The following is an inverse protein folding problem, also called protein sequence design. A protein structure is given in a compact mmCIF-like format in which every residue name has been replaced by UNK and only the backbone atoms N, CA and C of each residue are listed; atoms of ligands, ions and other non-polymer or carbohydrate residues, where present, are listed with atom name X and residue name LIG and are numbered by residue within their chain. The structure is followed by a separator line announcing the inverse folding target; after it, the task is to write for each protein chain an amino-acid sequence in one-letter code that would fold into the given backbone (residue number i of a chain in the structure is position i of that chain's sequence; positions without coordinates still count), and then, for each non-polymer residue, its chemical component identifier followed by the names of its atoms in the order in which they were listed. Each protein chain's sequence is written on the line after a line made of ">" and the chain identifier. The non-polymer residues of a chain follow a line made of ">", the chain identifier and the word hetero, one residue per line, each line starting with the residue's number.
data_IF_796580593280
#
_entry.id   IF_796580593280
#
_cell.length_a   1.000
_cell.length_b   1.000
_cell.length_c   1.000
_cell.angle_alpha   90.00
_cell.angle_beta   90.00
_cell.angle_gamma   90.00
#
_symmetry.space_group_name_H-M   'P 1'
#
loop_
_entity.id
_entity.type
_entity.pdbx_description
1 polymer ?
#
# COMPACT_ATOMS: atom_id res chain seq x y z
N UNK A 1 50.89 -8.58 -29.07
CA UNK A 1 50.00 -9.36 -29.86
C UNK A 1 48.27 -9.08 -28.54
N UNK A 2 47.95 -8.36 -28.35
CA UNK A 2 47.04 -7.57 -27.14
C UNK A 2 45.88 -7.02 -27.62
N UNK A 3 44.92 -7.79 -27.76
CA UNK A 3 43.11 -7.47 -28.34
C UNK A 3 42.53 -6.96 -26.70
N UNK A 4 42.36 -5.89 -26.58
CA UNK A 4 41.44 -4.92 -25.65
C UNK A 4 40.33 -5.01 -26.28
N UNK A 5 39.48 -5.77 -25.49
CA UNK A 5 37.52 -6.08 -25.20
C UNK A 5 37.28 -4.73 -24.97
N UNK A 6 36.65 -3.97 -25.69
CA UNK A 6 35.68 -3.22 -25.38
C UNK A 6 34.53 -3.74 -24.60
N UNK A 7 34.58 -3.03 -23.37
CA UNK A 7 33.21 -3.51 -22.63
C UNK A 7 31.92 -2.56 -23.20
N UNK A 8 31.05 -3.14 -23.82
CA UNK A 8 29.79 -2.18 -24.06
C UNK A 8 28.80 -2.68 -23.18
N UNK A 9 28.72 -1.19 -22.29
CA UNK A 9 27.70 -1.31 -21.17
C UNK A 9 25.96 -1.18 -21.86
N UNK A 10 25.27 -2.28 -21.69
CA UNK A 10 23.87 -1.86 -22.18
C UNK A 10 23.87 -1.64 -21.09
N UNK A 11 23.14 -0.10 -21.62
CA UNK A 11 21.57 0.73 -20.18
C UNK A 11 20.29 -0.06 -21.13
N UNK A 12 20.22 -1.09 -20.00
CA UNK A 12 18.64 -1.47 -20.33
C UNK A 12 17.57 -0.50 -20.09
N UNK A 13 17.05 -0.10 -20.64
CA UNK A 13 15.43 1.16 -20.50
C UNK A 13 14.19 0.49 -19.61
N UNK A 14 14.58 0.89 -18.65
CA UNK A 14 13.60 -0.31 -17.34
C UNK A 14 11.80 0.53 -18.17
N UNK A 15 11.40 -0.48 -18.34
CA UNK A 15 9.86 0.13 -18.53
C UNK A 15 9.23 0.59 -17.13
N UNK A 16 8.49 1.69 -17.45
CA UNK A 16 7.90 2.69 -16.28
C UNK A 16 7.14 1.04 -15.39
N UNK A 17 6.96 0.97 -14.13
CA UNK A 17 6.35 0.67 -13.35
C UNK A 17 4.98 0.45 -13.63
N UNK A 18 3.46 -0.33 -13.77
CA UNK A 18 1.93 -0.16 -13.78
C UNK A 18 1.48 0.90 -12.65
N UNK A 19 1.03 2.12 -12.89
CA UNK A 19 0.28 2.83 -11.89
C UNK A 19 -1.01 2.76 -11.96
N UNK A 20 -1.64 2.92 -10.81
CA UNK A 20 -3.14 2.40 -10.91
C UNK A 20 -3.99 3.31 -11.68
N UNK A 21 -5.24 3.60 -12.27
CA UNK A 21 -5.71 4.50 -12.62
C UNK A 21 -5.80 5.69 -11.78
N UNK A 22 -6.04 7.01 -12.40
CA UNK A 22 -6.40 7.98 -11.62
C UNK A 22 -8.07 8.22 -10.57
N UNK A 23 -8.53 7.41 -10.96
CA UNK A 23 -10.17 7.33 -10.57
C UNK A 23 -10.02 5.97 -10.26
N UNK A 24 -10.22 5.85 -8.45
CA UNK A 24 -10.18 4.61 -7.87
C UNK A 24 -11.71 4.63 -7.27
N UNK A 25 -12.63 5.48 -7.76
CA UNK A 25 -14.19 4.79 -7.53
C UNK A 25 -14.81 3.59 -8.23
N UNK A 26 -13.92 3.22 -9.76
CA UNK A 26 -14.03 2.02 -10.74
C UNK A 26 -13.35 0.79 -10.31
N UNK A 27 -12.49 1.04 -9.38
CA UNK A 27 -11.83 -0.46 -8.64
C UNK A 27 -12.43 -1.19 -7.99
N UNK A 28 -12.64 -2.08 -8.21
CA UNK A 28 -13.20 -3.25 -7.19
C UNK A 28 -12.52 -3.59 -5.84
N UNK A 29 -13.54 -3.42 -5.02
CA UNK A 29 -12.76 -3.67 -3.75
C UNK A 29 -12.07 -5.11 -3.46
N UNK A 30 -10.94 -5.25 -2.92
CA UNK A 30 -10.47 -5.97 -2.46
C UNK A 30 -11.23 -6.93 -1.56
N UNK A 31 -11.18 -8.51 -1.37
CA UNK A 31 -11.93 -9.17 -0.55
C UNK A 31 -10.92 -9.46 0.37
N UNK A 32 -10.93 -8.82 1.72
CA UNK A 32 -10.37 -9.31 2.37
C UNK A 32 -10.76 -10.58 3.61
N UNK A 33 -10.14 -11.43 3.66
CA UNK A 33 -10.53 -12.04 4.71
C UNK A 33 -10.15 -10.94 6.33
N UNK A 34 -11.29 -10.32 6.92
CA UNK A 34 -11.27 -9.81 8.49
C UNK A 34 -9.70 -8.66 8.52
N UNK A 35 -10.60 -7.81 9.28
CA UNK A 35 -9.90 -6.81 9.51
C UNK A 35 -8.92 -7.44 10.92
N UNK A 36 -7.72 -7.31 11.06
CA UNK A 36 -6.88 -7.58 11.70
C UNK A 36 -7.15 -6.84 12.91
N UNK A 37 -7.58 -7.29 14.23
CA UNK A 37 -8.13 -6.66 15.74
C UNK A 37 -6.96 -6.33 16.30
N UNK A 38 -5.80 -6.34 15.80
CA UNK A 38 -5.16 -5.57 16.39
C UNK A 38 -4.87 -3.95 16.22
N UNK A 39 -5.89 -3.16 15.63
CA UNK A 39 -6.07 -1.83 15.34
C UNK A 39 -5.34 -0.99 16.52
N UNK A 40 -5.23 -0.94 17.68
CA UNK A 40 -4.55 -0.14 18.53
C UNK A 40 -2.89 -0.38 18.20
N UNK A 41 -2.16 -1.35 18.12
CA UNK A 41 -0.69 -1.72 17.54
C UNK A 41 -0.77 -1.38 16.29
N UNK A 42 -1.48 -1.34 15.22
CA UNK A 42 -0.95 -1.18 14.47
C UNK A 42 -1.00 0.60 14.09
N UNK A 43 -2.14 0.95 14.99
CA UNK A 43 -2.18 2.42 15.00
C UNK A 43 -0.90 3.24 15.93
N UNK A 44 -0.26 2.77 16.44
CA UNK A 44 0.91 3.34 17.58
C UNK A 44 1.96 3.80 16.42
N UNK A 45 2.76 3.40 15.68
CA UNK A 45 3.54 4.33 14.50
C UNK A 45 2.61 5.30 13.60
N UNK A 46 1.58 5.41 13.55
CA UNK A 46 0.42 6.35 12.76
C UNK A 46 0.36 7.57 14.08
N UNK A 47 -0.33 7.15 14.65
CA UNK A 47 0.07 8.14 16.00
C UNK A 47 0.97 8.87 16.51
N UNK A 48 2.20 8.19 15.96
CA UNK A 48 3.43 9.16 16.31
C UNK A 48 3.99 10.19 15.59
N UNK A 49 3.73 9.84 13.96
CA UNK A 49 4.21 10.49 13.04
C UNK A 49 3.40 11.71 12.94
N UNK A 50 1.66 11.52 13.54
CA UNK A 50 0.59 12.52 13.40
C UNK A 50 1.29 13.65 14.94
N UNK A 51 1.55 12.92 16.06
CA UNK A 51 1.99 13.95 17.65
C UNK A 51 3.22 14.65 16.97
N UNK A 52 4.56 14.16 16.16
CA UNK A 52 5.35 14.68 15.77
C UNK A 52 4.91 15.71 14.53
N UNK A 53 4.01 15.82 14.25
CA UNK A 53 3.18 16.89 12.91
C UNK A 53 3.56 16.29 11.95
N UNK A 54 4.34 15.28 11.55
CA UNK A 54 4.90 14.44 10.12
C UNK A 54 3.68 14.19 9.07
N UNK A 55 2.42 14.33 10.02
CA UNK A 55 1.19 13.45 9.23
C UNK A 55 0.12 14.48 10.17
N UNK A 56 -0.81 15.08 9.24
CA UNK A 56 -1.71 16.09 9.48
C UNK A 56 -3.46 15.53 8.75
N UNK A 57 -3.05 14.83 8.12
CA UNK A 57 -4.34 14.00 7.61
C UNK A 57 -4.96 13.25 8.55
N UNK A 58 -4.71 13.15 10.14
CA UNK A 58 -5.35 12.59 10.96
C UNK A 58 -7.06 13.65 11.23
N UNK A 59 -8.22 12.53 11.32
CA UNK A 59 -9.16 13.38 11.70
C UNK A 59 -9.60 13.71 13.51
N UNK A 60 -10.02 14.31 13.99
CA UNK A 60 -10.52 14.14 15.18
C UNK A 60 -12.16 14.22 15.37
N UNK A 61 -12.75 12.90 16.02
CA UNK A 61 -13.68 12.21 15.87
C UNK A 61 -14.17 12.21 17.77
N UNK A 62 -15.75 12.05 17.90
CA UNK A 62 -16.18 12.13 19.35
C UNK A 62 -15.45 10.96 19.97
N UNK A 63 -15.03 9.70 19.07
CA UNK A 63 -14.25 8.32 19.31
C UNK A 63 -12.48 8.84 19.82
N UNK A 64 -12.07 9.74 19.79
CA UNK A 64 -10.94 9.79 19.03
C UNK A 64 -10.67 9.97 18.35
N UNK A 65 -8.98 9.81 17.34
CA UNK A 65 -8.53 9.81 16.19
C UNK A 65 -8.66 9.12 15.85
N UNK A 66 -9.02 9.58 14.57
CA UNK A 66 -8.91 8.14 12.59
C UNK A 66 -8.24 8.53 11.80
N UNK A 67 -7.40 7.82 11.06
CA UNK A 67 -6.70 8.19 9.90
C UNK A 67 -7.09 7.08 9.24
N UNK A 68 -7.65 7.15 7.70
CA UNK A 68 -8.03 6.50 6.61
C UNK A 68 -6.97 6.48 5.47
N UNK A 69 -6.24 5.52 5.26
CA UNK A 69 -5.59 5.42 4.07
C UNK A 69 -6.36 4.30 2.80
N UNK A 70 -6.68 4.75 1.63
CA UNK A 70 -6.74 4.47 0.75
C UNK A 70 -5.63 3.51 -0.45
N UNK A 71 -5.19 2.10 -0.53
CA UNK A 71 -4.15 1.43 -1.14
C UNK A 71 -5.09 0.50 -2.90
N UNK A 72 -4.41 0.94 -3.62
CA UNK A 72 -4.72 0.36 -4.96
C UNK A 72 -3.42 -1.01 -5.08
N UNK A 73 -3.98 -2.40 -5.27
CA UNK A 73 -3.16 -3.29 -5.30
C UNK A 73 -3.34 -3.96 -6.73
N UNK A 74 -1.96 -4.07 -7.12
CA UNK A 74 -2.30 -5.09 -8.34
C UNK A 74 -1.72 -6.18 -7.93
N UNK A 75 -2.49 -7.32 -8.65
CA UNK A 75 -2.66 -8.74 -8.84
C UNK A 75 -1.35 -9.11 -10.17
N UNK A 76 -0.62 -10.20 -10.06
CA UNK A 76 -0.24 -11.02 -10.98
C UNK A 76 -0.90 -11.59 -11.53
N UNK A 77 -0.26 -12.56 -12.73
CA UNK A 77 -0.72 -13.93 -13.55
C UNK A 77 -0.95 -14.99 -12.66
N UNK A 78 -0.24 -14.86 -11.49
CA UNK A 78 -0.60 -16.18 -10.79
C UNK A 78 -1.17 -15.96 -9.50
N UNK A 79 -2.10 -14.77 -9.48
CA UNK A 79 -3.33 -13.86 -8.03
C UNK A 79 -2.07 -13.57 -6.91
N UNK A 80 -0.68 -13.51 -6.64
CA UNK A 80 0.33 -12.73 -6.36
C UNK A 80 -0.15 -11.41 -6.00
N UNK A 81 0.00 -10.50 -4.85
CA UNK A 81 0.34 -9.35 -5.27
C UNK A 81 1.57 -8.78 -5.75
N UNK A 82 1.58 -8.23 -6.77
CA UNK A 82 2.58 -7.56 -7.57
C UNK A 82 3.13 -6.01 -7.02
N UNK A 83 2.05 -5.04 -6.89
CA UNK A 83 2.45 -3.52 -6.89
C UNK A 83 1.45 -3.12 -5.65
N UNK A 84 1.51 -2.07 -4.58
CA UNK A 84 0.62 -2.07 -4.05
C UNK A 84 1.37 -0.10 -3.60
N UNK A 85 -0.01 0.43 -3.87
CA UNK A 85 0.12 2.08 -3.97
C UNK A 85 -0.63 2.80 -3.47
N UNK A 86 -0.40 3.54 -2.26
CA UNK A 86 -1.01 4.02 -1.56
C UNK A 86 -1.56 5.37 -1.96
N UNK A 87 -2.92 6.28 -2.02
CA UNK A 87 -3.06 7.24 -1.94
C UNK A 87 -2.55 8.16 -1.38
N UNK A 88 -1.99 9.40 -2.62
CA UNK A 88 -1.46 10.33 -1.29
C UNK A 88 -1.90 10.85 -0.72
N UNK A 89 -2.21 11.16 0.39
CA UNK A 89 -2.61 11.58 1.61
C UNK A 89 -1.44 12.94 2.47
N UNK A 90 -0.66 13.01 1.68
CA UNK A 90 0.64 14.06 1.66
C UNK A 90 1.46 13.58 3.09
N UNK A 91 1.22 12.26 3.28
CA UNK A 91 2.19 12.09 4.38
C UNK A 91 2.85 10.59 4.36
N UNK A 92 4.25 10.71 3.94
CA UNK A 92 5.12 9.58 3.43
C UNK A 92 5.07 8.38 3.89
N UNK A 93 5.74 8.36 5.33
CA UNK A 93 5.76 8.08 6.12
C UNK A 93 4.65 6.46 6.54
N UNK A 94 3.86 7.36 6.69
CA UNK A 94 2.53 6.35 6.78
C UNK A 94 2.17 5.86 5.75
N UNK A 95 1.73 6.60 4.52
CA UNK A 95 1.59 5.93 3.09
C UNK A 95 2.49 4.64 3.07
N UNK A 96 4.04 4.86 3.64
CA UNK A 96 4.39 3.32 3.20
C UNK A 96 4.30 2.70 4.24
N UNK A 97 4.25 2.43 5.21
CA UNK A 97 4.09 1.67 6.65
C UNK A 97 2.75 0.78 6.02
N UNK A 98 1.42 2.14 5.61
CA UNK A 98 0.35 1.22 5.08
C UNK A 98 0.54 0.72 3.99
N UNK A 99 1.12 0.42 3.21
CA UNK A 99 1.65 0.02 2.36
C UNK A 99 2.49 -1.09 2.64
N UNK A 100 3.06 -1.34 3.26
CA UNK A 100 3.94 -2.44 4.07
C UNK A 100 3.49 -3.65 5.02
N UNK A 101 2.13 -2.94 5.41
CA UNK A 101 1.10 -3.68 6.40
C UNK A 101 0.32 -4.45 5.19
N UNK A 102 -0.44 -3.86 4.12
CA UNK A 102 -1.34 -4.88 2.94
C UNK A 102 0.33 -5.32 2.64
N UNK A 103 0.97 -5.25 2.27
CA UNK A 103 2.27 -6.60 1.90
C UNK A 103 2.02 -7.65 2.91
N UNK A 104 2.47 -7.45 3.65
CA UNK A 104 1.95 -8.31 4.82
C UNK A 104 1.43 -9.40 5.39
N UNK A 105 0.50 -8.51 4.96
CA UNK A 105 -1.14 -8.80 5.42
C UNK A 105 -1.59 -10.09 4.28
N UNK A 106 -1.10 -9.78 2.85
CA UNK A 106 -1.42 -10.28 1.82
C UNK A 106 -0.58 -11.85 1.66
N UNK A 107 0.72 -11.64 2.38
CA UNK A 107 1.76 -12.92 2.61
C UNK A 107 1.25 -13.74 3.38
N UNK A 108 0.62 -13.42 4.88
CA UNK A 108 0.23 -14.33 5.45
C UNK A 108 -1.51 -14.94 5.39
N UNK A 109 -2.22 -14.69 4.64
CA UNK A 109 -3.66 -14.57 4.24
C UNK A 109 -3.69 -14.21 2.53
N UNK A 110 -4.55 -15.46 2.37
CA UNK A 110 -5.12 -15.67 0.86
C UNK A 110 -6.80 -14.38 1.21
N UNK A 111 -6.66 -13.78 0.17
CA UNK A 111 -8.22 -13.00 -0.33
C UNK A 111 -9.21 -14.11 -0.16
N UNK A 112 -10.60 -13.76 0.18
CA UNK A 112 -11.08 -14.23 0.59
C UNK A 112 -12.12 -14.27 -0.90
N UNK A 113 -11.81 -14.85 -1.83
CA UNK A 113 -12.66 -15.02 -3.27
C UNK A 113 -11.43 -14.67 -4.41
N UNK A 114 -12.24 -15.04 -5.23
CA UNK A 114 -11.31 -14.81 -6.88
C UNK A 114 -10.69 -13.48 -7.02
N UNK A 115 -9.21 -12.97 -6.89
CA UNK A 115 -8.46 -12.24 -7.80
C UNK A 115 -8.53 -11.93 -9.34
N UNK A 116 -8.88 -11.33 -10.40
CA UNK A 116 -8.67 -11.43 -11.39
C UNK A 116 -7.16 -11.12 -11.52
N UNK A 117 -6.16 -12.27 -12.07
CA UNK A 117 -4.88 -11.53 -13.00
C UNK A 117 -4.71 -10.25 -13.25
N UNK A 118 -4.02 -9.28 -13.27
CA UNK A 118 -3.48 -8.03 -13.50
C UNK A 118 -4.65 -7.11 -13.50
N UNK A 119 -5.54 -7.30 -12.72
CA UNK A 119 -5.91 -6.38 -12.33
C UNK A 119 -5.96 -5.35 -10.80
N UNK A 120 -6.31 -4.22 -10.60
CA UNK A 120 -5.97 -3.35 -9.65
C UNK A 120 -6.93 -3.60 -9.08
N UNK A 121 -7.11 -3.26 -7.54
CA UNK A 121 -8.16 -3.59 -6.87
C UNK A 121 -8.26 -2.44 -5.75
N UNK A 122 -9.07 -1.71 -5.39
CA UNK A 122 -9.04 -1.12 -4.28
C UNK A 122 -8.89 -1.66 -2.32
N UNK A 123 -8.72 -1.54 -1.38
CA UNK A 123 -8.88 -1.47 -0.44
C UNK A 123 -8.25 -0.05 0.57
N UNK A 124 -8.94 -0.19 1.95
CA UNK A 124 -8.53 1.20 2.72
C UNK A 124 -7.95 -0.05 4.31
N UNK A 125 -7.09 1.07 4.71
CA UNK A 125 -6.59 0.63 6.18
C UNK A 125 -7.07 1.93 6.91
N UNK A 126 -7.56 1.48 8.09
CA UNK A 126 -8.24 2.85 9.08
C UNK A 126 -7.65 2.48 10.25
N UNK A 127 -7.11 3.41 10.96
CA UNK A 127 -6.10 3.46 11.90
C UNK A 127 -7.08 4.27 13.02
N UNK A 128 -7.20 3.72 14.32
CA UNK A 128 -7.64 4.85 15.49
C UNK A 128 -7.41 4.30 16.51
N UNK A 129 -7.31 5.74 17.36
CA UNK A 129 -6.50 5.66 18.91
C UNK A 129 -7.44 6.84 19.78
N UNK A 130 -7.48 6.31 20.90
CA UNK A 130 -8.11 7.11 21.60
C UNK A 130 -7.59 8.42 22.29
N UNK A 131 -8.40 9.36 22.80
CA UNK A 131 -8.05 10.81 22.56
C UNK A 131 -6.49 10.96 23.74
#
# INVERSE_FOLDING_TARGET
>A
MMIAWFLAAQLAVASPAPMPPQDWSTLRPLPFARAVDDGMTLSAFVRSEVQAGRCTAAIQTAAGWTLKVDLAVLFSAASQPRRIVPRAIGCPSVEQYSAGLVSSMMRSGTPVGTVDPGNWYRTSLTFSWPQ
#
